data_IF_984805187048
#
_entry.id   IF_984805187048
#
_cell.length_a   1.000
_cell.length_b   1.000
_cell.length_c   1.000
_cell.angle_alpha   90.00
_cell.angle_beta   90.00
_cell.angle_gamma   90.00
#
_symmetry.space_group_name_H-M   'P 1'
#
loop_
_entity.id
_entity.type
_entity.pdbx_description
1 polymer ?
#
# COMPACT_ATOMS: atom_id res chain seq x y z
N UNK A 1 40.51 -21.95 30.89
CA UNK A 1 40.09 -21.94 29.94
C UNK A 1 39.55 -21.25 28.89
N UNK A 2 39.66 -20.46 27.94
CA UNK A 2 39.44 -19.26 27.24
C UNK A 2 38.44 -19.86 25.97
N UNK A 3 36.85 -19.91 26.06
CA UNK A 3 36.08 -20.29 24.69
C UNK A 3 36.37 -19.16 23.45
N UNK A 4 37.00 -19.01 22.98
CA UNK A 4 37.10 -18.57 21.80
C UNK A 4 35.76 -18.40 21.06
N UNK A 5 34.50 -17.82 20.55
CA UNK A 5 33.67 -17.82 20.31
C UNK A 5 33.17 -17.39 18.87
N UNK A 6 33.74 -18.02 18.08
CA UNK A 6 33.73 -17.67 16.66
C UNK A 6 32.65 -16.71 16.43
N UNK A 7 32.91 -15.80 15.64
CA UNK A 7 32.17 -14.64 15.07
C UNK A 7 31.78 -14.96 13.80
N UNK A 8 30.61 -15.71 13.43
CA UNK A 8 30.22 -16.32 11.68
C UNK A 8 29.72 -14.55 11.47
N UNK A 9 30.51 -14.18 10.82
CA UNK A 9 29.84 -12.69 10.28
C UNK A 9 29.22 -13.35 9.35
N UNK A 10 27.44 -13.14 9.12
CA UNK A 10 26.80 -13.09 8.05
C UNK A 10 27.05 -12.08 6.67
N UNK A 11 27.59 -12.64 6.23
CA UNK A 11 27.98 -11.57 4.62
C UNK A 11 26.51 -11.30 3.95
N UNK A 12 26.11 -10.81 4.15
CA UNK A 12 24.73 -10.16 3.35
C UNK A 12 25.06 -10.31 2.20
N UNK A 13 24.88 -10.82 1.04
CA UNK A 13 24.60 -11.04 -0.13
C UNK A 13 23.52 -9.40 -0.53
N UNK A 14 24.68 -7.74 -0.85
CA UNK A 14 24.05 -6.99 -1.32
C UNK A 14 23.79 -7.17 -3.07
N UNK A 15 23.07 -8.08 -3.33
CA UNK A 15 22.50 -7.69 -4.41
C UNK A 15 21.39 -7.55 -4.55
N UNK A 16 20.89 -5.83 -3.85
CA UNK A 16 20.01 -5.12 -4.62
C UNK A 16 20.47 -4.47 -5.95
N UNK A 17 19.35 -5.02 -6.44
CA UNK A 17 19.68 -4.19 -7.84
C UNK A 17 18.86 -2.64 -7.34
N UNK A 18 19.82 -1.49 -7.56
CA UNK A 18 19.81 -0.02 -6.63
C UNK A 18 18.91 0.19 -8.99
N UNK A 19 17.79 0.50 -8.47
CA UNK A 19 17.47 0.93 -9.83
C UNK A 19 17.57 2.54 -9.48
N UNK A 20 18.14 2.68 -10.69
CA UNK A 20 18.75 4.10 -11.05
C UNK A 20 17.58 4.97 -11.19
N UNK A 21 17.05 6.09 -10.15
CA UNK A 21 16.15 6.80 -9.96
C UNK A 21 16.04 8.08 -10.43
N UNK A 22 16.05 8.40 -11.90
CA UNK A 22 16.67 9.19 -12.45
C UNK A 22 15.14 9.26 -13.76
N UNK A 23 14.11 8.72 -13.84
CA UNK A 23 13.48 8.70 -14.96
C UNK A 23 12.10 9.24 -14.32
N UNK A 24 11.32 10.16 -14.94
CA UNK A 24 10.54 11.04 -15.06
C UNK A 24 9.54 10.09 -14.02
N UNK A 25 9.14 10.71 -12.81
CA UNK A 25 7.80 9.77 -12.34
C UNK A 25 7.24 9.50 -13.38
N UNK A 26 6.77 8.09 -13.68
CA UNK A 26 5.65 7.54 -14.24
C UNK A 26 4.32 7.59 -13.31
N UNK A 27 3.14 7.81 -13.42
CA UNK A 27 2.01 8.16 -12.81
C UNK A 27 1.57 7.07 -12.93
N UNK A 28 1.40 6.00 -13.43
CA UNK A 28 1.28 4.92 -13.57
C UNK A 28 2.35 3.92 -13.64
N UNK A 29 2.37 2.65 -13.07
CA UNK A 29 3.41 1.59 -13.55
C UNK A 29 3.19 0.76 -14.97
N UNK A 30 1.88 0.95 -15.35
CA UNK A 30 1.83 -0.47 -16.38
C UNK A 30 1.63 0.87 -17.40
N UNK A 31 2.27 0.41 -18.84
CA UNK A 31 2.02 1.34 -19.96
C UNK A 31 0.72 1.16 -21.02
N UNK A 32 0.00 1.56 -21.57
CA UNK A 32 -0.95 1.65 -21.93
C UNK A 32 -0.99 0.79 -22.93
N UNK A 33 -1.79 -0.33 -22.85
CA UNK A 33 -2.01 -1.44 -24.26
C UNK A 33 -1.40 -2.78 -23.59
N UNK A 34 -1.11 -2.56 -21.91
CA UNK A 34 -0.91 -3.98 -21.24
C UNK A 34 -2.50 -4.61 -21.02
N UNK A 35 -1.98 -5.63 -21.41
CA UNK A 35 -3.28 -6.94 -21.45
C UNK A 35 -3.34 -7.03 -19.73
N UNK A 36 -4.60 -6.89 -19.52
CA UNK A 36 -5.05 -7.33 -17.79
C UNK A 36 -5.95 -8.22 -17.11
N UNK A 37 -5.51 -9.34 -16.64
CA UNK A 37 -5.72 -10.60 -16.39
C UNK A 37 -7.15 -10.43 -15.62
N UNK A 38 -8.06 -9.92 -16.26
CA UNK A 38 -9.47 -9.71 -15.25
C UNK A 38 -10.50 -10.37 -15.66
N UNK A 39 -11.11 -11.28 -16.73
CA UNK A 39 -11.48 -11.94 -17.31
C UNK A 39 -12.14 -13.38 -16.53
N UNK A 40 -12.87 -13.21 -15.96
CA UNK A 40 -13.77 -13.84 -15.13
C UNK A 40 -14.52 -14.88 -15.92
N UNK A 41 -15.25 -14.14 -17.09
CA UNK A 41 -16.00 -15.27 -17.78
C UNK A 41 -15.75 -15.55 -19.25
N UNK A 42 -16.31 -16.68 -19.52
CA UNK A 42 -14.98 -17.39 -21.04
C UNK A 42 -15.57 -16.78 -22.34
N UNK A 43 -16.20 -15.49 -22.17
CA UNK A 43 -16.57 -14.93 -24.00
C UNK A 43 -16.50 -13.45 -24.22
N UNK A 44 -15.70 -13.40 -23.18
CA UNK A 44 -14.79 -12.03 -23.10
C UNK A 44 -13.52 -11.70 -23.45
N UNK A 45 -13.46 -10.29 -23.61
CA UNK A 45 -12.26 -9.86 -24.35
C UNK A 45 -11.21 -9.68 -23.24
N UNK A 46 -10.06 -9.70 -23.20
CA UNK A 46 -9.42 -9.19 -22.12
C UNK A 46 -9.09 -7.65 -22.09
N UNK A 47 -9.57 -6.81 -21.15
CA UNK A 47 -9.35 -5.65 -20.50
C UNK A 47 -7.90 -5.01 -21.13
N UNK A 48 -6.95 -4.01 -22.00
CA UNK A 48 -6.22 -3.34 -21.89
C UNK A 48 -6.39 -2.10 -21.25
N UNK A 49 -5.14 -1.92 -20.74
CA UNK A 49 -4.53 -0.65 -19.97
C UNK A 49 -5.30 0.46 -20.78
N UNK A 50 -5.39 1.59 -20.84
CA UNK A 50 -5.80 2.52 -21.38
C UNK A 50 -4.46 3.39 -21.42
N UNK A 51 -4.46 4.74 -21.55
CA UNK A 51 -3.51 5.90 -21.56
C UNK A 51 -3.80 6.80 -20.12
N UNK A 52 -2.80 7.13 -19.26
CA UNK A 52 -2.78 7.78 -17.97
C UNK A 52 -4.07 8.92 -17.81
N UNK A 53 -4.30 9.35 -19.21
CA UNK A 53 -4.96 10.97 -19.69
C UNK A 53 -6.68 10.43 -19.60
N UNK A 54 -6.59 9.08 -19.74
CA UNK A 54 -8.18 8.81 -19.97
C UNK A 54 -8.67 8.43 -18.50
N UNK A 55 -7.72 7.91 -17.84
CA UNK A 55 -8.81 7.40 -16.34
C UNK A 55 -8.94 8.61 -15.70
N UNK A 56 -10.10 8.98 -14.65
CA UNK A 56 -10.96 9.61 -13.47
C UNK A 56 -9.17 10.49 -13.06
N UNK A 57 -9.25 11.60 -12.76
CA UNK A 57 -8.27 12.29 -11.57
C UNK A 57 -8.58 11.26 -10.20
N UNK A 58 -9.27 11.33 -9.96
CA UNK A 58 -9.69 11.00 -8.38
C UNK A 58 -8.89 9.10 -8.38
N UNK A 59 -8.46 8.30 -9.49
CA UNK A 59 -7.12 7.46 -9.75
C UNK A 59 -6.32 7.66 -8.81
N UNK A 60 -5.65 8.72 -9.23
CA UNK A 60 -4.44 9.20 -8.47
C UNK A 60 -3.99 9.46 -7.08
N UNK A 61 -5.41 10.32 -6.92
CA UNK A 61 -5.52 10.35 -5.34
C UNK A 61 -5.92 9.82 -4.38
N UNK A 62 -6.37 8.54 -4.66
CA UNK A 62 -6.68 7.27 -4.04
C UNK A 62 -5.57 6.77 -2.64
N UNK A 63 -3.92 6.92 -3.50
CA UNK A 63 -2.81 6.37 -2.45
C UNK A 63 -2.21 7.45 -1.82
N UNK A 64 -2.70 8.72 -2.05
CA UNK A 64 -2.13 10.13 -1.62
C UNK A 64 -2.91 10.02 0.09
N UNK A 65 -2.09 9.93 0.92
CA UNK A 65 -2.39 10.35 2.42
C UNK A 65 -2.84 11.36 2.60
N UNK A 66 -2.48 12.39 1.99
CA UNK A 66 -2.51 13.99 1.77
C UNK A 66 -4.08 14.30 1.55
N UNK A 67 -4.31 14.02 0.43
CA UNK A 67 -5.22 14.26 -0.37
C UNK A 67 -6.57 13.41 0.30
N UNK A 68 -6.36 12.00 0.97
CA UNK A 68 -7.48 11.42 1.74
C UNK A 68 -7.62 11.62 3.30
N UNK A 69 -6.37 12.48 3.93
CA UNK A 69 -6.85 13.36 4.75
C UNK A 69 -7.76 14.47 4.81
N UNK A 70 -7.35 15.27 4.00
CA UNK A 70 -8.11 16.31 3.29
C UNK A 70 -9.75 16.31 3.22
N UNK A 71 -9.89 14.96 2.20
CA UNK A 71 -11.39 14.19 1.69
C UNK A 71 -11.58 14.21 3.28
N UNK A 72 -11.37 13.42 3.90
CA UNK A 72 -11.67 13.26 5.56
C UNK A 72 -12.03 14.04 6.62
N UNK A 73 -10.93 15.36 6.45
CA UNK A 73 -11.49 16.97 6.98
C UNK A 73 -12.57 17.19 6.56
N UNK A 74 -13.46 17.60 5.46
CA UNK A 74 -14.25 17.92 4.67
C UNK A 74 -15.66 17.39 5.21
N UNK A 75 -15.85 16.00 5.51
CA UNK A 75 -16.81 15.15 6.10
C UNK A 75 -16.69 14.87 7.37
N UNK A 76 -17.34 15.81 8.64
CA UNK A 76 -16.95 15.91 9.97
C UNK A 76 -17.86 14.52 10.37
N UNK A 77 -18.75 13.98 10.21
CA UNK A 77 -19.42 13.18 10.08
C UNK A 77 -18.38 11.44 10.06
N UNK A 78 -18.13 11.74 8.55
CA UNK A 78 -16.88 10.16 8.36
C UNK A 78 -15.84 10.24 9.33
N UNK A 79 -15.46 11.83 9.38
CA UNK A 79 -14.26 12.13 10.17
C UNK A 79 -14.04 11.52 12.05
N UNK A 80 -15.71 11.29 12.57
CA UNK A 80 -15.96 11.10 13.84
C UNK A 80 -16.60 9.84 13.61
N UNK A 81 -16.75 9.19 12.49
CA UNK A 81 -17.04 7.53 12.90
C UNK A 81 -15.88 7.15 12.62
N UNK A 82 -14.78 7.63 12.01
CA UNK A 82 -13.62 6.87 11.70
C UNK A 82 -12.80 6.97 12.98
N UNK A 83 -12.63 7.93 13.93
CA UNK A 83 -12.31 8.65 15.09
C UNK A 83 -12.89 7.12 16.32
N UNK A 84 -14.66 7.39 16.34
CA UNK A 84 -14.78 6.28 17.00
C UNK A 84 -14.41 5.07 16.75
N UNK A 85 -14.36 4.58 16.18
CA UNK A 85 -13.91 2.37 15.17
C UNK A 85 -12.70 2.58 15.60
N UNK A 86 -11.41 3.52 15.57
CA UNK A 86 -10.08 3.47 16.10
C UNK A 86 -10.58 3.08 17.82
N UNK A 87 -10.77 4.27 18.32
CA UNK A 87 -11.10 3.84 19.95
C UNK A 87 -11.51 2.64 20.64
N UNK A 88 -12.58 2.19 19.49
CA UNK A 88 -13.43 0.98 20.01
C UNK A 88 -12.32 0.02 19.93
N UNK A 89 -11.51 0.04 18.36
CA UNK A 89 -10.48 -1.06 18.11
C UNK A 89 -9.55 -0.85 19.61
N UNK A 90 -9.10 0.17 19.84
CA UNK A 90 -8.27 -0.07 20.82
C UNK A 90 -8.79 -0.34 22.14
N UNK A 91 -9.73 -0.30 22.38
CA UNK A 91 -10.28 -0.89 24.05
C UNK A 91 -10.57 -2.06 23.71
N UNK A 92 -11.14 -2.44 22.82
CA UNK A 92 -11.18 -4.24 22.61
C UNK A 92 -9.72 -5.05 22.87
N UNK A 93 -8.69 -3.96 22.02
CA UNK A 93 -7.26 -4.76 22.43
C UNK A 93 -7.16 -4.85 23.60
N UNK A 94 -7.26 -3.61 24.69
CA UNK A 94 -6.93 -3.31 26.15
C UNK A 94 -7.45 -4.43 26.65
N UNK A 95 -8.50 -4.81 26.69
CA UNK A 95 -10.00 -5.78 27.57
C UNK A 95 -9.38 -7.09 26.89
N UNK A 96 -9.10 -7.26 25.48
CA UNK A 96 -8.18 -8.84 25.44
C UNK A 96 -7.05 -8.91 26.23
N UNK A 97 -5.62 -7.77 26.10
CA UNK A 97 -5.03 -8.04 26.86
C UNK A 97 -5.30 -8.24 28.28
N UNK A 98 -5.22 -7.66 29.07
CA UNK A 98 -6.04 -7.57 30.21
C UNK A 98 -6.82 -8.84 30.79
N UNK A 99 -7.89 -9.33 30.17
CA UNK A 99 -8.72 -10.68 30.05
C UNK A 99 -7.54 -12.16 29.40
N UNK A 100 -6.47 -12.17 29.01
CA UNK A 100 -5.26 -12.81 28.58
C UNK A 100 -4.08 -12.68 29.86
N UNK A 101 -3.77 -11.59 30.56
CA UNK A 101 -2.98 -11.74 31.56
C UNK A 101 -3.76 -12.64 32.89
#
# INVERSE_FOLDING_TARGET
MLSLRSSFRRLFSVSCRVYDQQAQKAVSSCPAGTPLNLLIKKGGKEPLALEDSDYPEWLWKVLDPEAQAAKLAEDPIKARKKALRRMNREHIKQQNFLAKM
#
